data_IF_958531769351
#
_entry.id   IF_958531769351
#
_cell.length_a   1.000
_cell.length_b   1.000
_cell.length_c   1.000
_cell.angle_alpha   90.00
_cell.angle_beta   90.00
_cell.angle_gamma   90.00
#
_symmetry.space_group_name_H-M   'P 1'
#
loop_
_entity.id
_entity.type
_entity.pdbx_description
1 polymer ?
#
# COMPACT_ATOMS: atom_id res chain seq x y z
N UNK A 1 46.72 -26.70 -21.96
CA UNK A 1 47.82 -26.68 -21.32
C UNK A 1 47.84 -25.13 -21.03
N UNK A 2 48.44 -24.71 -19.77
CA UNK A 2 48.38 -23.17 -20.02
C UNK A 2 47.05 -21.96 -19.75
N UNK A 3 46.20 -21.91 -18.68
CA UNK A 3 46.97 -20.76 -17.79
C UNK A 3 46.68 -19.01 -18.42
N UNK A 4 45.71 -18.00 -17.95
CA UNK A 4 45.90 -17.86 -16.89
C UNK A 4 44.10 -17.09 -17.00
N UNK A 5 43.28 -16.89 -15.58
CA UNK A 5 43.14 -15.66 -14.76
C UNK A 5 42.21 -15.91 -14.03
N UNK A 6 42.37 -16.10 -12.83
CA UNK A 6 41.74 -15.24 -11.21
C UNK A 6 40.50 -14.48 -11.28
N UNK A 7 39.72 -15.28 -10.65
CA UNK A 7 38.41 -14.29 -10.51
C UNK A 7 38.28 -14.50 -9.02
N UNK A 8 37.84 -13.57 -8.08
CA UNK A 8 37.74 -13.31 -6.66
C UNK A 8 36.76 -14.03 -6.87
N UNK A 9 36.87 -14.24 -4.84
CA UNK A 9 35.70 -14.91 -4.22
C UNK A 9 34.86 -13.93 -3.84
N UNK A 10 33.67 -13.38 -3.56
CA UNK A 10 32.70 -12.38 -3.57
C UNK A 10 32.33 -14.06 -2.46
N UNK A 11 32.01 -12.78 -1.09
CA UNK A 11 31.20 -13.49 0.08
C UNK A 11 30.24 -13.03 0.09
N UNK A 12 29.02 -13.78 -0.34
CA UNK A 12 27.52 -13.88 0.05
C UNK A 12 26.58 -13.76 1.46
N UNK A 13 26.87 -12.87 1.73
CA UNK A 13 26.12 -12.27 2.77
C UNK A 13 24.55 -12.05 2.83
N UNK A 14 23.85 -13.11 2.46
CA UNK A 14 22.39 -13.29 2.78
C UNK A 14 21.52 -12.46 3.26
N UNK A 15 21.13 -11.35 2.89
CA UNK A 15 20.58 -10.12 3.75
C UNK A 15 19.08 -10.74 4.01
N UNK A 16 18.44 -11.21 4.75
CA UNK A 16 17.29 -11.63 5.30
C UNK A 16 16.69 -9.89 5.65
N UNK A 17 15.18 -9.90 5.05
CA UNK A 17 14.46 -8.64 5.27
C UNK A 17 13.31 -9.30 5.67
N UNK A 18 13.39 -8.76 7.42
CA UNK A 18 11.65 -9.16 7.79
C UNK A 18 10.91 -7.89 7.94
N UNK A 19 9.89 -8.37 7.99
CA UNK A 19 8.65 -7.35 8.25
C UNK A 19 8.38 -6.61 9.56
N UNK A 20 7.92 -5.85 9.72
CA UNK A 20 7.57 -4.54 10.62
C UNK A 20 6.48 -4.46 11.19
N UNK A 21 5.62 -5.22 12.07
CA UNK A 21 4.21 -4.84 12.40
C UNK A 21 4.25 -3.26 13.70
N UNK A 22 3.81 -2.59 13.26
CA UNK A 22 3.44 -1.33 13.45
C UNK A 22 2.31 -0.98 14.95
N UNK A 23 2.42 -0.45 15.79
CA UNK A 23 1.70 0.39 17.03
C UNK A 23 1.28 1.61 16.66
N UNK A 24 0.24 1.88 16.86
CA UNK A 24 -0.45 2.82 17.03
C UNK A 24 0.04 4.56 17.12
N UNK A 25 0.13 5.63 16.02
CA UNK A 25 -0.62 6.35 15.79
C UNK A 25 -1.33 7.25 14.89
N UNK A 26 -1.41 6.44 13.28
CA UNK A 26 -2.47 6.67 11.84
C UNK A 26 -2.48 5.42 11.45
N UNK A 27 -3.13 4.76 12.05
CA UNK A 27 -3.18 2.77 11.11
C UNK A 27 -4.12 3.00 9.60
N UNK A 28 -3.03 3.01 8.90
CA UNK A 28 -2.98 2.85 7.50
C UNK A 28 -2.78 1.12 7.46
N UNK A 29 -4.42 0.32 6.83
CA UNK A 29 -4.39 -1.15 6.44
C UNK A 29 -4.20 -1.01 4.89
N UNK A 30 -2.80 -2.44 4.74
CA UNK A 30 -2.79 -2.50 3.81
C UNK A 30 -3.17 -3.57 3.31
N UNK A 31 -3.63 -4.14 2.06
CA UNK A 31 -4.53 -5.56 1.49
C UNK A 31 -3.30 -5.98 0.33
N UNK A 32 -2.34 -6.74 0.54
CA UNK A 32 -1.57 -7.72 -0.22
C UNK A 32 -2.22 -8.63 -0.90
N UNK A 33 -2.64 -8.16 -2.65
CA UNK A 33 -3.36 -8.94 -3.11
C UNK A 33 -2.63 -9.77 -3.73
N UNK A 34 -2.83 -11.45 -4.34
CA UNK A 34 -2.61 -12.09 -5.46
C UNK A 34 -4.11 -12.20 -6.02
N UNK A 35 -3.39 -11.24 -7.05
CA UNK A 35 -4.39 -11.63 -8.50
C UNK A 35 -4.50 -12.47 -9.02
N UNK A 36 -5.40 -13.83 -9.29
CA UNK A 36 -5.62 -15.00 -9.94
C UNK A 36 -6.51 -14.55 -11.12
N UNK A 37 -5.88 -14.85 -12.79
CA UNK A 37 -6.76 -14.48 -14.06
C UNK A 37 -7.01 -15.94 -14.62
N UNK A 38 -8.02 -15.94 -15.12
CA UNK A 38 -8.18 -17.48 -15.51
C UNK A 38 -7.82 -17.06 -17.32
N UNK A 39 -7.75 -18.23 -18.07
CA UNK A 39 -7.32 -18.35 -19.11
C UNK A 39 -8.23 -17.31 -19.97
N UNK A 40 -9.96 -17.33 -19.98
CA UNK A 40 -10.46 -16.20 -20.77
C UNK A 40 -10.51 -14.96 -20.74
N UNK A 41 -10.32 -14.30 -19.39
CA UNK A 41 -9.67 -12.90 -19.05
C UNK A 41 -8.56 -12.75 -19.96
N UNK A 42 -7.50 -13.85 -20.01
CA UNK A 42 -6.50 -13.46 -21.02
C UNK A 42 -6.21 -13.21 -22.34
N UNK A 43 -7.36 -14.04 -22.71
CA UNK A 43 -8.09 -14.55 -24.20
C UNK A 43 -8.01 -13.05 -24.77
N UNK A 44 -9.40 -12.54 -23.85
CA UNK A 44 -10.24 -12.02 -24.09
C UNK A 44 -9.57 -10.88 -24.56
N UNK A 45 -8.64 -10.09 -23.51
CA UNK A 45 -7.84 -8.72 -23.56
C UNK A 45 -6.60 -9.13 -24.35
N UNK A 46 -6.07 -10.09 -24.77
CA UNK A 46 -4.86 -10.35 -25.07
C UNK A 46 -3.92 -10.60 -24.44
N UNK A 47 -2.66 -11.30 -24.72
CA UNK A 47 -1.20 -11.78 -23.65
C UNK A 47 -0.57 -10.07 -23.67
N UNK A 48 -0.41 -9.13 -24.36
CA UNK A 48 0.39 -7.96 -24.05
C UNK A 48 -0.38 -7.03 -23.12
N UNK A 49 -1.68 -6.93 -23.56
CA UNK A 49 -2.41 -5.83 -22.83
C UNK A 49 -3.13 -6.47 -21.27
N UNK A 50 -3.80 -7.36 -21.49
CA UNK A 50 -4.21 -8.27 -19.93
C UNK A 50 -3.12 -7.28 -18.57
N UNK A 51 -2.30 -7.30 -18.67
CA UNK A 51 -1.41 -6.73 -17.55
C UNK A 51 -1.47 -5.31 -17.52
N UNK A 52 -1.54 -4.54 -18.59
CA UNK A 52 -2.19 -3.18 -18.37
C UNK A 52 -3.77 -2.89 -17.84
N UNK A 53 -4.26 -3.84 -18.11
CA UNK A 53 -5.89 -3.95 -17.93
C UNK A 53 -6.03 -4.33 -16.32
N UNK A 54 -5.56 -5.32 -15.99
CA UNK A 54 -5.66 -5.67 -14.51
C UNK A 54 -5.11 -5.17 -13.94
N UNK A 55 -3.71 -3.73 -14.05
CA UNK A 55 -3.58 -3.14 -12.96
C UNK A 55 -4.46 -1.90 -12.87
N UNK A 56 -4.89 -1.11 -13.59
CA UNK A 56 -5.96 -0.67 -14.29
C UNK A 56 -7.02 -0.99 -13.37
N UNK A 57 -7.35 -1.96 -13.22
CA UNK A 57 -8.57 -2.62 -12.70
C UNK A 57 -8.27 -2.62 -11.13
N UNK A 58 -7.55 -2.76 -10.84
CA UNK A 58 -6.58 -3.01 -9.07
C UNK A 58 -6.14 -1.24 -8.61
N UNK A 59 -5.89 -0.34 -10.06
CA UNK A 59 -6.32 0.53 -8.86
C UNK A 59 -7.37 1.40 -8.85
N UNK A 60 -8.18 0.96 -9.72
CA UNK A 60 -9.65 1.66 -9.85
C UNK A 60 -10.51 0.97 -8.22
N UNK A 61 -10.09 -0.57 -7.87
CA UNK A 61 -10.57 -0.97 -6.81
C UNK A 61 -9.72 -0.23 -5.50
N UNK A 62 -8.55 -0.24 -5.61
CA UNK A 62 -7.37 0.84 -4.50
C UNK A 62 -8.58 1.90 -4.42
N UNK A 63 -8.76 2.85 -5.34
CA UNK A 63 -9.63 4.34 -5.16
C UNK A 63 -10.91 4.11 -4.65
N UNK A 64 -11.39 3.00 -5.33
CA UNK A 64 -12.94 2.87 -4.08
C UNK A 64 -12.18 2.92 -2.59
N UNK A 65 -11.48 1.57 -2.40
CA UNK A 65 -11.30 1.62 -0.54
C UNK A 65 -10.57 2.90 -0.30
N UNK A 66 -10.39 4.01 -0.70
CA UNK A 66 -9.52 5.31 -0.70
C UNK A 66 -10.72 6.82 -0.38
N UNK A 67 -12.24 5.93 -0.75
CA UNK A 67 -13.54 7.03 -0.67
C UNK A 67 -13.17 7.03 1.39
N UNK A 68 -13.57 8.79 1.25
CA UNK A 68 -13.98 8.82 2.82
C UNK A 68 -14.61 8.43 3.38
N UNK A 69 -16.18 7.74 2.48
CA UNK A 69 -17.04 7.20 3.15
C UNK A 69 -16.47 5.79 4.00
N UNK A 70 -15.55 5.37 3.76
CA UNK A 70 -15.38 3.49 4.13
C UNK A 70 -14.88 4.00 5.72
N UNK A 71 -14.64 5.19 5.65
CA UNK A 71 -13.96 5.46 7.31
C UNK A 71 -12.72 4.90 7.99
N UNK A 72 -11.73 4.29 7.20
CA UNK A 72 -10.73 3.36 7.36
C UNK A 72 -9.66 3.54 6.17
N UNK A 73 -8.23 4.43 6.02
CA UNK A 73 -7.57 4.33 4.94
C UNK A 73 -6.53 2.77 4.64
N UNK A 74 -7.45 2.24 3.82
CA UNK A 74 -7.13 0.95 3.48
C UNK A 74 -6.78 1.16 2.00
N UNK A 75 -5.42 0.49 1.77
CA UNK A 75 -4.69 0.12 0.77
C UNK A 75 -4.61 -1.03 0.21
N UNK A 76 -5.24 -1.47 -1.12
CA UNK A 76 -4.83 -2.51 -2.05
C UNK A 76 -3.74 -2.50 -3.10
N UNK A 77 -2.93 -3.50 -2.79
CA UNK A 77 -1.94 -3.82 -3.11
C UNK A 77 -1.30 -4.92 -3.63
N UNK A 78 -1.01 -4.76 -5.21
CA UNK A 78 -1.15 -6.33 -6.00
C UNK A 78 0.39 -6.26 -5.54
N UNK A 79 0.40 -7.46 -5.22
CA UNK A 79 1.91 -7.99 -5.10
C UNK A 79 2.21 -9.30 -5.74
N UNK A 80 1.01 -9.86 -6.40
CA UNK A 80 1.35 -11.17 -7.46
C UNK A 80 0.69 -10.84 -8.38
N UNK A 81 0.70 -11.34 -9.82
CA UNK A 81 -0.08 -11.66 -10.62
C UNK A 81 0.33 -12.93 -11.38
N UNK A 82 -0.91 -13.57 -11.18
CA UNK A 82 -0.77 -15.69 -12.16
C UNK A 82 -1.90 -14.93 -12.93
N UNK A 83 -1.59 -15.67 -14.55
CA UNK A 83 -2.42 -15.67 -15.77
C UNK A 83 -1.93 -17.47 -15.67
N UNK A 84 -3.28 -18.18 -15.74
CA UNK A 84 -3.90 -19.62 -15.82
C UNK A 84 -3.68 -19.96 -16.80
N UNK A 85 -3.14 -21.53 -17.48
CA UNK A 85 -3.49 -21.85 -18.32
C UNK A 85 -5.10 -22.36 -18.16
N UNK A 86 -4.82 -22.51 -19.86
CA UNK A 86 -6.66 -23.18 -19.88
C UNK A 86 -7.16 -24.20 -19.05
N UNK A 87 -6.01 -25.26 -19.15
CA UNK A 87 -6.57 -26.69 -18.11
C UNK A 87 -6.60 -26.32 -16.66
N UNK A 88 -5.70 -25.42 -15.98
CA UNK A 88 -5.63 -25.30 -15.22
C UNK A 88 -7.13 -24.14 -14.42
N UNK A 89 -7.25 -23.37 -15.54
CA UNK A 89 -9.01 -22.83 -14.97
C UNK A 89 -9.90 -23.38 -15.24
N UNK A 90 -9.61 -24.42 -16.33
CA UNK A 90 -10.91 -25.25 -16.41
C UNK A 90 -11.29 -26.15 -15.05
N UNK A 91 -10.24 -26.34 -14.26
CA UNK A 91 -10.00 -27.37 -13.27
C UNK A 91 -10.86 -26.25 -12.04
N UNK A 92 -10.40 -25.25 -12.23
CA UNK A 92 -11.37 -23.99 -10.78
C UNK A 92 -12.43 -23.88 -11.20
N UNK A 93 -13.05 -23.56 -12.06
CA UNK A 93 -14.44 -23.01 -12.77
C UNK A 93 -15.62 -23.98 -12.45
N UNK A 94 -15.83 -24.79 -11.76
CA UNK A 94 -17.01 -25.56 -11.97
C UNK A 94 -18.65 -24.32 -12.41
N UNK A 95 -19.39 -24.77 -14.04
CA UNK A 95 -20.22 -23.80 -14.33
C UNK A 95 -21.56 -24.59 -13.38
N UNK A 96 -22.48 -23.37 -12.95
CA UNK A 96 -23.38 -23.82 -12.61
C UNK A 96 -23.31 -24.07 -10.75
N UNK A 97 -22.39 -23.95 -10.02
CA UNK A 97 -20.98 -24.33 -8.72
C UNK A 97 -20.59 -22.83 -8.36
N UNK A 98 -21.65 -22.16 -7.75
CA UNK A 98 -20.36 -20.79 -7.49
C UNK A 98 -19.75 -21.17 -5.54
N UNK A 99 -20.48 -22.22 -5.52
CA UNK A 99 -19.73 -22.43 -3.94
C UNK A 99 -18.58 -23.68 -4.48
N UNK A 100 -18.64 -24.24 -4.81
CA UNK A 100 -17.23 -25.34 -5.49
C UNK A 100 -16.62 -24.19 -6.36
N UNK A 101 -16.68 -23.41 -7.17
CA UNK A 101 -15.85 -22.79 -7.49
C UNK A 101 -15.08 -21.81 -6.76
N UNK A 102 -15.60 -21.19 -5.56
CA UNK A 102 -15.26 -20.39 -4.99
C UNK A 102 -14.00 -21.47 -3.94
N UNK A 103 -14.74 -22.33 -3.54
CA UNK A 103 -13.55 -23.49 -2.62
C UNK A 103 -12.50 -24.00 -3.67
N UNK A 104 -12.39 -24.11 -4.93
CA UNK A 104 -11.37 -24.98 -5.77
C UNK A 104 -10.35 -23.07 -6.12
N UNK A 105 -10.53 -22.16 -5.92
CA UNK A 105 -10.01 -21.05 -6.23
C UNK A 105 -9.23 -20.49 -4.78
N UNK A 106 -9.74 -20.59 -3.92
CA UNK A 106 -9.51 -20.37 -2.49
C UNK A 106 -8.66 -21.38 -2.04
N UNK A 107 -8.57 -22.84 -2.36
CA UNK A 107 -7.77 -23.82 -2.21
C UNK A 107 -6.12 -23.77 -3.09
N UNK A 108 -6.64 -23.59 -4.28
CA UNK A 108 -5.61 -22.76 -5.09
C UNK A 108 -4.54 -21.62 -4.79
N UNK A 109 -5.01 -20.60 -4.15
CA UNK A 109 -4.44 -19.22 -3.99
C UNK A 109 -3.51 -19.77 -2.66
N UNK A 110 -4.51 -20.62 -1.32
CA UNK A 110 -3.60 -21.01 -0.34
C UNK A 110 -2.05 -22.04 -0.82
N UNK A 111 -2.13 -22.74 -2.33
CA UNK A 111 -1.59 -23.24 -2.40
C UNK A 111 -0.18 -22.21 -2.99
N UNK A 112 -0.60 -21.43 -3.87
CA UNK A 112 0.37 -20.36 -3.77
C UNK A 112 1.27 -19.59 -2.78
N UNK A 113 0.74 -19.61 -1.86
CA UNK A 113 1.16 -18.78 -0.27
C UNK A 113 2.51 -18.91 -0.14
N UNK A 114 3.47 -17.95 0.07
CA UNK A 114 4.91 -18.11 0.49
C UNK A 114 4.74 -18.74 2.32
N UNK A 115 5.58 -19.70 2.30
CA UNK A 115 5.77 -19.92 3.69
C UNK A 115 6.41 -18.98 4.41
N UNK A 116 7.81 -17.90 3.99
CA UNK A 116 7.88 -16.83 4.67
C UNK A 116 7.02 -15.57 4.50
N UNK A 117 6.40 -14.98 5.45
CA UNK A 117 5.61 -13.68 6.03
C UNK A 117 6.64 -12.44 5.33
N UNK A 118 7.95 -12.81 5.53
CA UNK A 118 8.81 -11.69 5.12
C UNK A 118 9.00 -12.16 3.53
N UNK A 119 8.12 -12.98 2.91
CA UNK A 119 8.64 -12.70 1.39
C UNK A 119 7.86 -11.17 0.64
N UNK A 120 8.00 -11.32 -0.41
CA UNK A 120 7.71 -9.83 -0.79
C UNK A 120 6.53 -10.42 -2.07
N UNK A 121 6.18 -11.35 -2.47
CA UNK A 121 5.02 -12.31 -2.71
C UNK A 121 4.45 -12.55 -2.15
N UNK A 122 4.26 -12.65 -0.53
CA UNK A 122 3.38 -13.15 0.21
C UNK A 122 2.43 -12.19 0.39
N UNK A 123 0.80 -12.69 0.17
CA UNK A 123 -0.66 -11.71 0.00
C UNK A 123 -1.59 -12.43 1.50
N UNK A 124 -2.37 -11.14 1.78
CA UNK A 124 -3.29 -11.14 2.96
C UNK A 124 -4.42 -11.74 2.09
N UNK A 125 -5.03 -11.69 0.65
CA UNK A 125 -5.83 -11.77 0.18
C UNK A 125 -5.94 -12.27 -1.28
N UNK A 126 -6.87 -12.79 -1.81
CA UNK A 126 -6.54 -13.49 -3.32
C UNK A 126 -7.86 -13.00 -4.05
N UNK A 127 -7.70 -12.34 -5.11
CA UNK A 127 -8.62 -11.90 -6.33
C UNK A 127 -8.24 -12.89 -7.47
N UNK A 128 -9.68 -13.48 -7.68
CA UNK A 128 -10.20 -14.48 -8.81
C UNK A 128 -10.45 -13.68 -10.17
N UNK A 129 -9.92 -13.30 -10.91
CA UNK A 129 -10.98 -12.86 -12.37
C UNK A 129 -11.05 -14.05 -13.40
N UNK A 130 -12.42 -14.42 -14.01
CA UNK A 130 -12.79 -15.22 -14.72
C UNK A 130 -14.16 -14.19 -15.81
N UNK A 131 -13.60 -14.88 -17.05
CA UNK A 131 -15.01 -14.40 -18.19
C UNK A 131 -15.69 -15.18 -18.27
N UNK A 132 -15.62 -16.74 -17.49
CA UNK A 132 -16.62 -17.79 -17.41
C UNK A 132 -17.89 -17.87 -16.49
N UNK A 133 -18.90 -18.17 -16.75
CA UNK A 133 -20.39 -18.29 -15.85
C UNK A 133 -20.24 -19.22 -14.69
N UNK A 134 -19.77 -18.61 -13.56
CA UNK A 134 -19.42 -19.86 -12.46
C UNK A 134 -21.08 -19.95 -11.44
N UNK A 135 -21.87 -18.73 -11.99
CA UNK A 135 -23.33 -18.96 -11.16
C UNK A 135 -24.23 -18.72 -11.87
N UNK A 136 -25.70 -18.77 -10.98
CA UNK A 136 -27.03 -18.04 -11.76
C UNK A 136 -26.63 -16.86 -12.84
N UNK A 137 -27.35 -16.81 -13.41
CA UNK A 137 -27.02 -15.58 -14.63
C UNK A 137 -27.43 -14.48 -13.73
N UNK A 138 -26.97 -12.95 -14.22
CA UNK A 138 -26.59 -11.94 -13.43
C UNK A 138 -25.70 -12.17 -12.08
N UNK A 139 -25.41 -13.41 -11.59
CA UNK A 139 -24.26 -13.56 -10.25
C UNK A 139 -23.16 -12.98 -10.78
N UNK A 140 -22.44 -11.87 -10.30
CA UNK A 140 -21.16 -11.34 -10.57
C UNK A 140 -19.81 -11.49 -9.98
N UNK A 141 -20.14 -12.12 -8.49
CA UNK A 141 -18.97 -12.03 -7.21
C UNK A 141 -19.61 -13.51 -6.12
N UNK A 142 -18.90 -13.84 -6.01
CA UNK A 142 -18.86 -14.77 -4.75
C UNK A 142 -17.78 -14.65 -4.04
N UNK A 143 -18.10 -14.45 -2.81
CA UNK A 143 -17.18 -14.44 -1.48
C UNK A 143 -17.84 -15.50 -0.34
N UNK A 144 -17.05 -15.31 0.65
CA UNK A 144 -16.85 -15.76 1.77
C UNK A 144 -17.23 -14.31 2.86
N UNK A 145 -18.53 -14.39 3.57
CA UNK A 145 -18.44 -13.38 4.40
C UNK A 145 -17.72 -13.56 6.23
N UNK A 146 -16.93 -12.46 6.33
CA UNK A 146 -16.14 -12.80 7.10
C UNK A 146 -14.30 -13.87 6.45
N UNK A 147 -13.06 -13.49 6.42
CA UNK A 147 -12.22 -13.71 6.01
C UNK A 147 -10.81 -13.70 5.88
N UNK A 148 -10.76 -12.26 6.19
CA UNK A 148 -9.52 -11.87 5.73
C UNK A 148 -8.31 -12.04 6.55
N UNK A 149 -6.81 -12.18 6.16
CA UNK A 149 -5.85 -12.97 6.72
C UNK A 149 -6.38 -14.52 6.98
N UNK A 150 -7.29 -15.18 6.47
CA UNK A 150 -7.63 -16.60 7.18
C UNK A 150 -7.18 -17.39 5.34
N UNK A 151 -6.00 -18.61 5.87
CA UNK A 151 -5.10 -19.23 4.63
C UNK A 151 -6.13 -19.41 3.67
N UNK A 152 -7.41 -20.35 3.83
CA UNK A 152 -8.52 -20.84 2.90
C UNK A 152 -9.71 -19.70 2.79
N UNK A 153 -9.83 -18.56 3.76
CA UNK A 153 -11.08 -17.98 3.22
C UNK A 153 -11.02 -16.49 2.79
N UNK A 154 -9.72 -16.06 2.79
CA UNK A 154 -9.28 -15.15 2.16
C UNK A 154 -9.38 -14.86 0.82
N UNK A 155 -9.91 -15.12 -0.12
CA UNK A 155 -10.38 -15.45 -1.55
C UNK A 155 -11.60 -14.55 -1.97
N UNK A 156 -11.59 -14.18 -3.18
CA UNK A 156 -12.87 -13.93 -4.15
C UNK A 156 -12.94 -14.44 -5.51
N UNK A 157 -14.18 -15.05 -5.91
CA UNK A 157 -14.64 -15.56 -7.27
C UNK A 157 -15.33 -13.66 -8.12
N UNK A 158 -14.38 -13.56 -8.92
CA UNK A 158 -15.31 -12.38 -9.56
C UNK A 158 -15.67 -12.71 -10.91
N UNK A 159 -16.77 -12.18 -11.32
CA UNK A 159 -17.23 -12.46 -13.24
C UNK A 159 -16.03 -10.90 -13.80
N UNK A 160 -15.22 -10.91 -14.79
CA UNK A 160 -14.60 -9.69 -15.57
C UNK A 160 -15.65 -9.54 -16.39
N UNK A 161 -16.18 -8.39 -16.44
CA UNK A 161 -17.19 -7.63 -17.49
C UNK A 161 -16.88 -6.08 -18.22
N UNK A 162 -15.09 -5.85 -17.49
CA UNK A 162 -14.96 -4.65 -18.28
C UNK A 162 -14.74 -4.04 -16.90
N UNK A 163 -14.30 -2.26 -17.03
CA UNK A 163 -13.78 -2.01 -15.64
C UNK A 163 -15.23 -1.91 -14.62
N UNK A 164 -16.37 -2.31 -14.89
CA UNK A 164 -17.48 -2.07 -13.72
C UNK A 164 -17.45 -2.96 -12.87
N UNK A 165 -16.29 -4.41 -13.51
CA UNK A 165 -15.76 -5.30 -12.20
C UNK A 165 -15.35 -4.79 -11.13
N UNK A 166 -14.95 -3.70 -11.12
CA UNK A 166 -14.27 -3.09 -10.08
C UNK A 166 -14.90 -3.55 -9.26
N UNK A 167 -16.44 -2.86 -9.35
CA UNK A 167 -16.86 -2.28 -8.03
C UNK A 167 -17.59 -3.66 -7.62
N UNK A 168 -17.58 -4.48 -8.34
CA UNK A 168 -17.68 -6.39 -7.78
C UNK A 168 -16.54 -6.84 -7.02
N UNK A 169 -15.56 -6.65 -7.54
CA UNK A 169 -14.34 -7.08 -6.71
C UNK A 169 -13.95 -6.35 -5.45
N UNK A 170 -14.43 -4.97 -5.61
CA UNK A 170 -14.47 -4.35 -4.00
C UNK A 170 -15.52 -4.92 -3.48
N UNK A 171 -16.75 -5.11 -3.55
CA UNK A 171 -17.76 -5.42 -3.10
C UNK A 171 -17.39 -6.90 -2.21
N UNK A 172 -16.97 -7.97 -3.02
CA UNK A 172 -16.96 -9.16 -2.88
C UNK A 172 -15.60 -9.20 -1.56
N UNK A 173 -14.59 -8.35 -1.96
CA UNK A 173 -13.51 -8.38 -0.80
C UNK A 173 -14.06 -7.82 0.00
N UNK A 174 -15.28 -6.23 0.08
CA UNK A 174 -15.98 -5.78 1.78
C UNK A 174 -16.60 -7.09 2.24
N UNK A 175 -17.15 -8.39 1.66
CA UNK A 175 -17.91 -9.47 2.23
C UNK A 175 -16.75 -9.98 2.96
N UNK A 176 -15.38 -10.56 2.39
CA UNK A 176 -14.31 -10.84 3.55
C UNK A 176 -13.50 -10.13 4.23
N UNK A 177 -13.74 -8.61 4.65
CA UNK A 177 -13.80 -7.96 5.64
C UNK A 177 -14.62 -7.88 6.66
N UNK A 178 -15.76 -8.94 6.57
CA UNK A 178 -16.73 -9.09 7.30
C UNK A 178 -18.52 -7.54 7.19
N UNK A 179 -17.87 -7.06 5.65
CA UNK A 179 -19.46 -6.23 5.57
C UNK A 179 -20.42 -7.24 4.76
N UNK A 180 -21.85 -7.05 5.30
CA UNK A 180 -23.16 -7.49 4.75
C UNK A 180 -23.89 -6.60 4.05
N UNK A 181 -24.65 -7.28 2.89
CA UNK A 181 -25.48 -6.35 1.89
C UNK A 181 -25.89 -4.96 2.78
N UNK A 182 -26.56 -3.98 2.12
CA UNK A 182 -27.09 -2.75 2.19
C UNK A 182 -28.81 -3.11 1.85
N UNK A 183 -28.98 -2.91 2.94
CA UNK A 183 -30.60 -2.95 3.08
C UNK A 183 -31.28 -4.35 3.36
N UNK A 184 -30.57 -5.54 3.37
CA UNK A 184 -31.02 -6.78 3.75
C UNK A 184 -30.80 -6.94 4.96
N UNK A 185 -32.07 -6.51 6.50
CA UNK A 185 -31.69 -6.70 7.43
C UNK A 185 -30.91 -5.94 8.33
N UNK A 186 -30.41 -4.95 7.20
CA UNK A 186 -29.61 -3.33 8.36
C UNK A 186 -30.67 -2.14 7.52
N UNK A 187 -30.50 -1.43 8.32
CA UNK A 187 -31.15 -0.15 8.13
C UNK A 187 -30.40 1.11 7.21
N UNK A 188 -29.70 0.33 6.37
CA UNK A 188 -29.12 1.16 4.91
C UNK A 188 -29.52 1.17 3.99
N UNK A 189 -30.85 0.38 3.62
CA UNK A 189 -31.58 -0.09 2.64
C UNK A 189 -31.81 1.54 1.40
N UNK A 190 -31.66 2.73 2.05
CA UNK A 190 -31.92 3.77 1.55
C UNK A 190 -30.68 4.43 0.94
N UNK A 191 -29.22 3.49 1.34
CA UNK A 191 -28.42 3.91 0.25
C UNK A 191 -28.04 3.15 -0.98
N UNK A 192 -28.59 2.17 -1.05
CA UNK A 192 -28.47 1.63 -1.88
C UNK A 192 -29.38 1.98 -3.40
N UNK A 193 -29.77 3.00 -3.43
CA UNK A 193 -30.49 3.60 -4.99
C UNK A 193 -29.37 4.46 -4.95
N UNK A 194 -28.38 5.12 -4.24
CA UNK A 194 -27.36 6.16 -4.25
C UNK A 194 -26.12 5.97 -4.84
N UNK A 195 -25.97 4.91 -4.92
CA UNK A 195 -24.63 3.86 -5.28
C UNK A 195 -23.75 3.13 -4.05
N UNK A 196 -24.57 2.52 -3.19
CA UNK A 196 -23.32 2.23 -1.81
C UNK A 196 -22.91 0.68 -2.98
N UNK A 197 -21.79 0.69 -2.56
CA UNK A 197 -20.75 -0.25 -2.70
C UNK A 197 -21.79 -1.67 -2.53
N UNK A 198 -21.88 -1.83 -1.04
CA UNK A 198 -22.75 -3.08 -1.07
C UNK A 198 -24.23 -3.40 -1.07
N UNK A 199 -24.48 -3.00 -1.65
CA UNK A 199 -25.70 -2.97 -2.41
C UNK A 199 -26.03 -3.92 -3.00
N UNK A 200 -26.98 -5.01 -2.58
CA UNK A 200 -27.65 -6.23 -3.62
C UNK A 200 -27.06 -6.53 -5.28
N UNK A 201 -27.32 -5.60 -5.48
CA UNK A 201 -27.60 -5.38 -7.45
C UNK A 201 -26.92 -3.94 -7.80
N UNK A 202 -25.16 -4.26 -8.33
CA UNK A 202 -24.76 -3.23 -8.23
C UNK A 202 -24.71 -1.71 -8.98
N UNK A 203 -25.35 -0.94 -8.17
CA UNK A 203 -25.73 0.33 -8.75
C UNK A 203 -24.27 1.63 -8.94
N UNK A 204 -23.59 1.36 -8.07
CA UNK A 204 -21.98 2.13 -8.08
C UNK A 204 -21.54 2.21 -9.54
N UNK A 205 -21.25 3.61 -9.78
CA UNK A 205 -20.46 3.71 -11.17
C UNK A 205 -19.55 4.89 -11.32
N UNK A 206 -18.74 5.17 -11.79
CA UNK A 206 -17.49 5.62 -11.85
C UNK A 206 -17.43 7.11 -11.29
N UNK A 207 -18.77 7.61 -11.46
CA UNK A 207 -18.58 9.18 -10.94
C UNK A 207 -20.28 9.05 -9.42
N UNK A 208 -20.55 8.00 -9.11
CA UNK A 208 -21.25 7.78 -8.39
C UNK A 208 -21.10 6.76 -7.65
N UNK A 209 -20.33 6.45 -6.23
CA UNK A 209 -20.24 5.18 -5.62
C UNK A 209 -19.60 6.02 -4.31
N UNK A 210 -20.12 5.06 -2.93
CA UNK A 210 -19.88 5.20 -1.90
C UNK A 210 -19.88 4.01 -0.76
N UNK A 211 -19.48 3.89 0.11
CA UNK A 211 -19.57 3.07 1.18
C UNK A 211 -20.77 3.50 2.04
N UNK A 212 -21.47 2.66 2.66
CA UNK A 212 -22.79 2.68 3.37
C UNK A 212 -22.33 3.22 4.99
N UNK A 213 -22.83 3.55 5.65
CA UNK A 213 -22.94 3.92 7.42
C UNK A 213 -22.64 2.42 7.55
N UNK A 214 -23.91 1.51 7.15
CA UNK A 214 -23.70 0.27 7.90
C UNK A 214 -22.43 -0.28 7.58
N UNK A 215 -21.77 -0.34 6.26
CA UNK A 215 -20.46 -1.06 5.73
C UNK A 215 -19.24 -0.22 6.96
N UNK A 216 -19.15 0.87 6.90
CA UNK A 216 -18.55 2.16 7.56
C UNK A 216 -18.41 1.14 9.21
N UNK A 217 -19.74 1.04 9.72
CA UNK A 217 -20.08 0.14 11.52
C UNK A 217 -19.38 -0.93 11.34
N UNK A 218 -19.47 -1.79 10.18
CA UNK A 218 -19.38 -3.30 10.39
C UNK A 218 -17.65 -3.24 9.86
N UNK A 219 -17.16 -2.69 9.08
CA UNK A 219 -15.46 -2.84 9.07
C UNK A 219 -14.83 -2.41 10.43
N UNK A 220 -15.63 -1.28 10.79
CA UNK A 220 -14.91 -1.20 12.57
C UNK A 220 -15.03 -1.85 13.59
N UNK A 221 -15.95 -2.96 13.34
CA UNK A 221 -15.63 -4.18 14.18
C UNK A 221 -14.68 -4.82 14.07
N UNK A 222 -14.29 -5.51 12.83
CA UNK A 222 -13.79 -6.14 12.57
C UNK A 222 -12.46 -6.04 12.26
N UNK A 223 -12.08 -4.99 11.60
CA UNK A 223 -10.37 -4.25 11.11
C UNK A 223 -9.54 -4.43 11.98
N UNK A 224 -9.53 -4.07 13.35
CA UNK A 224 -8.69 -4.21 14.62
C UNK A 224 -8.19 -5.38 14.38
N UNK A 225 -9.03 -6.42 14.47
CA UNK A 225 -8.76 -8.12 14.54
C UNK A 225 -8.11 -8.56 12.82
N UNK A 226 -8.08 -7.84 12.42
CA UNK A 226 -7.35 -8.22 10.99
C UNK A 226 -5.31 -7.82 10.97
N UNK A 227 -4.59 -8.67 11.83
CA UNK A 227 -3.22 -8.62 11.98
C UNK A 227 -2.75 -8.84 10.78
N UNK A 228 -2.86 -9.35 10.29
CA UNK A 228 -2.10 -9.31 9.04
C UNK A 228 -1.91 -8.02 7.86
N UNK A 229 -3.06 -6.68 8.16
CA UNK A 229 -3.04 -5.67 7.64
C UNK A 229 -2.00 -4.46 7.88
N UNK A 230 -1.52 -4.91 8.99
CA UNK A 230 -0.74 -3.92 9.80
C UNK A 230 0.68 -3.14 9.62
N UNK A 231 1.15 -4.40 8.83
CA UNK A 231 2.53 -3.86 8.44
C UNK A 231 2.60 -3.19 6.89
N UNK A 232 3.68 -3.02 6.33
CA UNK A 232 4.02 -2.11 5.04
C UNK A 232 4.37 -3.44 4.09
N UNK A 233 3.61 -3.24 2.72
CA UNK A 233 3.72 -3.84 1.69
C UNK A 233 5.32 -3.94 0.84
N UNK A 234 5.59 -4.82 0.36
CA UNK A 234 7.11 -4.47 -0.20
C UNK A 234 7.29 -3.55 -1.53
N UNK A 235 8.25 -2.51 -1.95
CA UNK A 235 8.18 -2.19 -3.07
C UNK A 235 8.27 -3.00 -4.47
N UNK A 236 7.04 -3.30 -4.99
CA UNK A 236 6.86 -3.57 -6.53
C UNK A 236 7.16 -2.47 -7.71
N UNK A 237 8.22 -3.54 -8.61
CA UNK A 237 8.71 -2.76 -9.74
C UNK A 237 7.06 -2.50 -10.82
N UNK A 238 6.06 -2.33 -10.23
CA UNK A 238 5.12 -2.66 -11.06
C UNK A 238 5.14 -0.58 -12.40
N UNK A 239 4.82 -0.99 -13.39
CA UNK A 239 4.96 -0.01 -14.12
C UNK A 239 3.78 1.31 -13.28
N UNK A 240 4.35 2.32 -12.85
CA UNK A 240 3.41 3.52 -12.74
C UNK A 240 2.31 3.69 -14.06
N UNK A 241 0.60 3.36 -13.64
CA UNK A 241 -0.28 3.92 -14.42
C UNK A 241 -0.73 5.45 -14.34
N UNK A 242 -0.94 6.13 -15.85
CA UNK A 242 -1.68 7.28 -15.78
C UNK A 242 -2.89 7.55 -14.46
N UNK A 243 -2.29 9.05 -14.29
CA UNK A 243 -3.24 9.27 -13.17
C UNK A 243 -4.51 9.19 -13.87
N UNK A 244 -5.03 9.73 -15.51
CA UNK A 244 -6.20 9.48 -15.88
C UNK A 244 -6.13 7.86 -16.83
N UNK A 245 -7.18 6.94 -16.35
CA UNK A 245 -6.86 5.50 -16.84
C UNK A 245 -7.44 5.72 -18.38
N UNK A 246 -8.04 6.51 -18.64
CA UNK A 246 -8.65 6.66 -20.08
C UNK A 246 -8.37 7.29 -21.22
N UNK A 247 -7.18 7.57 -20.55
CA UNK A 247 -6.07 7.97 -21.81
C UNK A 247 -5.44 6.84 -22.82
N UNK A 248 -5.64 5.81 -22.07
CA UNK A 248 -5.26 4.76 -22.92
C UNK A 248 -6.54 3.59 -23.05
N UNK A 249 -7.70 4.02 -23.29
CA UNK A 249 -8.63 3.44 -23.23
C UNK A 249 -9.70 4.27 -24.23
N UNK A 250 -10.25 3.39 -25.29
CA UNK A 250 -11.09 4.59 -26.26
C UNK A 250 -12.03 4.21 -25.80
N UNK A 251 -13.46 5.10 -25.96
CA UNK A 251 -15.00 4.76 -26.11
C UNK A 251 -15.13 3.36 -26.61
N UNK A 252 -14.62 2.77 -27.95
CA UNK A 252 -14.71 1.73 -28.52
C UNK A 252 -13.82 0.27 -27.87
N UNK A 253 -12.81 0.58 -27.14
CA UNK A 253 -12.26 -0.81 -26.57
C UNK A 253 -13.45 -1.02 -24.89
N UNK A 254 -13.51 0.31 -24.54
CA UNK A 254 -14.33 0.39 -23.24
C UNK A 254 -15.84 -0.75 -23.51
N UNK A 255 -16.29 -0.04 -24.45
CA UNK A 255 -17.57 -1.01 -25.03
C UNK A 255 -17.09 -2.83 -25.64
N UNK A 256 -16.14 -2.76 -25.93
CA UNK A 256 -15.77 -4.27 -26.18
C UNK A 256 -15.76 -4.81 -24.96
N UNK A 257 -15.13 -4.33 -24.09
CA UNK A 257 -15.11 -4.80 -22.56
C UNK A 257 -16.26 -4.59 -22.41
N UNK A 258 -17.27 -4.05 -22.10
CA UNK A 258 -18.02 -4.38 -21.24
C UNK A 258 -19.07 -5.50 -21.97
N UNK A 259 -19.69 -5.37 -23.33
CA UNK A 259 -20.51 -6.21 -23.98
C UNK A 259 -19.82 -7.27 -24.45
N UNK A 260 -18.64 -7.42 -25.34
CA UNK A 260 -17.76 -8.55 -25.68
C UNK A 260 -17.37 -7.66 -27.28
N UNK A 261 -17.18 -8.94 -27.67
CA UNK A 261 -16.24 -8.89 -29.24
C UNK A 261 -17.07 -8.23 -30.30
N UNK A 262 -16.83 -7.09 -30.72
CA UNK A 262 -17.72 -6.34 -31.64
C UNK A 262 -18.48 -5.23 -31.53
N UNK A 263 -18.61 -4.77 -30.42
CA UNK A 263 -19.30 -3.87 -29.68
C UNK A 263 -18.31 -2.70 -29.77
N UNK A 264 -18.72 -1.52 -30.34
CA UNK A 264 -18.59 -0.19 -30.32
C UNK A 264 -19.25 0.87 -29.75
N UNK A 265 -18.64 2.32 -29.78
CA UNK A 265 -19.22 3.48 -29.37
C UNK A 265 -20.36 3.38 -30.64
N UNK A 266 -21.72 3.79 -29.76
CA UNK A 266 -23.16 3.99 -30.65
C UNK A 266 -23.35 5.29 -31.17
N UNK A 267 -23.40 5.27 -32.30
CA UNK A 267 -23.76 6.20 -33.29
C UNK A 267 -24.82 6.83 -33.89
N UNK A 268 -25.75 5.52 -33.19
CA UNK A 268 -27.57 5.75 -33.93
C UNK A 268 -28.20 7.32 -33.50
N UNK A 269 -27.89 7.65 -32.05
CA UNK A 269 -28.25 8.91 -31.78
C UNK A 269 -27.01 10.01 -31.17
N UNK A 270 -27.04 11.37 -31.23
CA UNK A 270 -26.22 12.20 -30.61
C UNK A 270 -26.21 12.84 -29.40
N UNK A 271 -25.20 11.63 -28.40
CA UNK A 271 -25.58 12.04 -26.93
C UNK A 271 -24.43 13.27 -26.75
N UNK A 272 -26.19 14.58 -25.96
CA UNK A 272 -25.33 15.80 -25.38
C UNK A 272 -23.78 15.86 -25.07
N UNK A 273 -23.44 14.84 -24.17
CA UNK A 273 -22.16 15.19 -23.32
C UNK A 273 -21.98 13.22 -23.43
N UNK A 274 -21.14 12.91 -24.43
CA UNK A 274 -20.85 11.54 -24.56
C UNK A 274 -19.95 10.76 -22.93
N UNK A 275 -20.28 11.48 -22.25
CA UNK A 275 -18.91 11.43 -20.89
C UNK A 275 -19.55 10.86 -20.03
N UNK A 276 -21.31 10.80 -19.50
CA UNK A 276 -22.49 10.91 -18.71
C UNK A 276 -22.34 9.50 -18.84
N UNK A 277 -23.07 8.62 -19.56
CA UNK A 277 -22.92 7.45 -20.07
C UNK A 277 -22.36 6.51 -21.56
N UNK A 278 -21.64 5.74 -21.38
CA UNK A 278 -21.12 5.42 -22.11
C UNK A 278 -21.95 4.14 -22.89
N UNK A 279 -22.77 4.57 -24.20
CA UNK A 279 -23.60 3.97 -25.04
C UNK A 279 -23.32 2.99 -26.13
N UNK A 280 -23.15 1.97 -26.61
CA UNK A 280 -22.38 0.71 -27.16
C UNK A 280 -23.47 0.02 -28.31
N UNK A 281 -23.30 0.14 -29.11
CA UNK A 281 -24.03 -1.01 -30.18
C UNK A 281 -22.70 -1.74 -31.06
N UNK A 282 -23.95 -2.97 -31.26
CA UNK A 282 -22.74 -3.88 -32.77
C UNK A 282 -23.00 -3.62 -33.43
N UNK A 283 -21.99 -3.78 -34.57
CA UNK A 283 -22.35 -3.18 -36.35
C UNK A 283 -23.21 -3.86 -36.69
N UNK A 284 -23.59 -5.09 -36.81
CA UNK A 284 -24.64 -6.04 -37.09
C UNK A 284 -26.15 -5.63 -36.72
N UNK A 285 -26.44 -4.66 -35.44
CA UNK A 285 -27.29 -3.65 -35.08
C UNK A 285 -27.38 -2.36 -34.73
N UNK A 286 -26.88 -1.67 -35.33
CA UNK A 286 -26.36 -0.16 -34.73
C UNK A 286 -27.28 0.62 -34.03
N UNK A 287 -28.64 0.53 -34.35
CA UNK A 287 -29.52 1.13 -33.94
C UNK A 287 -29.88 0.67 -32.59
N UNK A 288 -29.53 -0.72 -32.10
CA UNK A 288 -29.69 -1.32 -30.92
C UNK A 288 -28.30 -0.93 -29.89
N UNK A 289 -28.98 0.26 -29.00
CA UNK A 289 -27.79 0.84 -28.24
C UNK A 289 -28.06 0.16 -26.56
N UNK A 290 -27.08 -0.40 -26.19
CA UNK A 290 -27.12 -0.88 -24.55
C UNK A 290 -25.94 -0.09 -24.33
N UNK A 291 -26.53 0.29 -22.65
CA UNK A 291 -25.27 0.87 -21.40
C UNK A 291 -25.07 0.27 -20.28
N UNK A 292 -24.21 0.26 -19.46
CA UNK A 292 -24.26 -0.48 -18.05
C UNK A 292 -24.43 0.54 -17.24
N UNK A 293 -25.04 2.11 -17.73
CA UNK A 293 -25.55 3.14 -16.98
C UNK A 293 -24.15 3.87 -16.25
N UNK A 294 -23.04 3.78 -16.69
CA UNK A 294 -21.62 3.82 -16.40
C UNK A 294 -21.47 5.36 -17.11
N UNK A 295 -20.65 6.17 -17.10
CA UNK A 295 -19.88 7.20 -17.94
C UNK A 295 -18.50 6.47 -18.46
N UNK A 296 -17.68 6.63 -19.11
CA UNK A 296 -16.17 6.29 -19.84
C UNK A 296 -15.69 6.46 -18.48
N UNK A 297 -14.20 6.02 -18.53
CA UNK A 297 -13.20 5.98 -17.40
C UNK A 297 -12.87 7.86 -17.86
N UNK A 298 -12.35 8.23 -17.07
CA UNK A 298 -11.61 9.57 -16.59
C UNK A 298 -10.41 9.63 -18.00
N UNK A 299 -10.27 10.57 -18.40
CA UNK A 299 -8.90 10.90 -19.12
C UNK A 299 -9.63 9.95 -20.82
N UNK A 300 -11.00 9.89 -20.84
CA UNK A 300 -10.99 9.10 -22.52
C UNK A 300 -11.70 10.03 -23.61
N UNK A 301 -11.09 10.17 -24.60
CA UNK A 301 -11.27 11.31 -25.55
C UNK A 301 -12.74 11.16 -25.78
N UNK A 302 -13.60 12.31 -25.91
CA UNK A 302 -14.69 12.59 -25.95
C UNK A 302 -14.59 13.50 -27.01
N UNK A 303 -14.34 14.47 -27.11
CA UNK A 303 -14.19 15.46 -29.03
C UNK A 303 -13.10 15.69 -28.82
N UNK A 304 -12.45 16.33 -30.48
CA UNK A 304 -10.99 16.92 -30.59
C UNK A 304 -10.71 18.16 -29.28
N UNK A 305 -9.40 16.91 -28.85
CA UNK A 305 -8.68 17.88 -27.85
C UNK A 305 -9.24 17.83 -26.30
N UNK A 306 -10.38 17.37 -26.07
CA UNK A 306 -11.54 17.36 -24.85
C UNK A 306 -11.56 15.60 -24.17
N UNK A 307 -11.51 15.29 -23.94
CA UNK A 307 -11.30 13.85 -22.66
C UNK A 307 -12.41 14.31 -21.12
N UNK A 308 -13.20 13.29 -21.20
CA UNK A 308 -14.18 12.53 -19.58
C UNK A 308 -13.16 12.81 -18.52
N UNK A 309 -14.08 13.95 -17.68
CA UNK A 309 -13.40 13.68 -16.55
C UNK A 309 -14.76 14.20 -15.45
N UNK A 310 -15.18 13.31 -14.65
CA UNK A 310 -16.07 13.21 -13.50
C UNK A 310 -17.29 13.35 -14.69
N UNK A 311 -17.57 12.29 -15.59
CA UNK A 311 -18.54 12.47 -16.16
C UNK A 311 -18.94 13.49 -17.43
N UNK A 312 -18.12 14.28 -17.55
CA UNK A 312 -18.53 15.41 -18.38
C UNK A 312 -16.87 15.78 -19.14
N UNK A 313 -17.29 15.92 -20.53
CA UNK A 313 -16.42 16.30 -21.22
C UNK A 313 -15.59 17.82 -21.52
N UNK A 314 -14.59 17.70 -20.82
CA UNK A 314 -13.86 18.62 -20.79
C UNK A 314 -12.65 19.15 -21.43
N UNK A 315 -11.45 19.88 -21.19
CA UNK A 315 -10.66 20.51 -21.45
C UNK A 315 -9.67 20.03 -20.17
N UNK A 316 -8.74 19.20 -20.06
CA UNK A 316 -8.03 18.89 -19.45
C UNK A 316 -6.49 19.78 -18.51
N UNK A 317 -6.82 20.74 -17.89
CA UNK A 317 -6.06 21.62 -17.19
C UNK A 317 -5.56 21.06 -16.39
N UNK A 318 -4.29 21.79 -16.02
CA UNK A 318 -2.95 21.43 -14.90
C UNK A 318 -3.90 21.59 -13.94
N UNK A 319 -4.76 22.13 -13.52
CA UNK A 319 -5.28 22.39 -12.35
C UNK A 319 -6.38 20.63 -12.09
N UNK A 320 -6.59 20.84 -13.04
CA UNK A 320 -7.60 19.30 -12.91
C UNK A 320 -6.52 17.88 -12.80
N UNK A 321 -5.57 18.06 -13.50
CA UNK A 321 -4.11 17.29 -13.62
C UNK A 321 -3.51 17.36 -12.91
N UNK A 322 -4.07 18.17 -11.40
CA UNK A 322 -3.28 18.53 -9.81
C UNK A 322 -3.40 16.89 -9.37
N UNK A 323 -2.29 16.48 -8.76
CA UNK A 323 -1.84 15.12 -8.09
C UNK A 323 -1.40 15.66 -7.15
N UNK A 324 -1.85 15.88 -5.56
CA UNK A 324 -1.05 15.25 -4.23
C UNK A 324 -0.03 14.23 -3.86
N UNK A 325 0.97 14.62 -3.66
CA UNK A 325 2.25 13.86 -2.97
C UNK A 325 1.63 12.60 -2.00
N UNK A 326 2.12 11.38 -2.09
CA UNK A 326 1.55 10.60 -1.28
C UNK A 326 2.80 9.81 -0.55
N UNK A 327 3.25 9.24 0.40
CA UNK A 327 4.14 8.72 1.30
C UNK A 327 4.29 7.19 0.40
N UNK A 328 5.76 6.84 -0.25
CA UNK A 328 5.83 5.51 -0.92
C UNK A 328 6.31 4.49 0.68
N UNK A 329 6.63 3.93 0.84
CA UNK A 329 7.36 2.40 1.34
C UNK A 329 8.06 3.24 1.82
N UNK A 330 8.40 2.62 3.27
CA UNK A 330 9.21 2.67 4.34
C UNK A 330 10.31 2.03 3.79
N UNK A 331 11.62 2.50 3.73
CA UNK A 331 12.24 1.09 3.34
C UNK A 331 12.89 0.43 4.26
N UNK A 332 13.59 -0.63 4.39
CA UNK A 332 13.91 -1.67 5.20
C UNK A 332 14.81 -0.68 6.16
N UNK A 333 14.80 -0.91 7.79
CA UNK A 333 15.97 -0.51 9.02
C UNK A 333 17.04 -0.79 7.86
N UNK A 334 17.89 0.45 8.24
CA UNK A 334 19.57 0.53 8.03
C UNK A 334 20.28 -1.04 9.34
N UNK A 335 21.23 -0.53 8.85
CA UNK A 335 22.45 -1.34 10.56
C UNK A 335 22.13 -0.78 11.44
N UNK A 336 22.42 -1.58 12.61
CA UNK A 336 21.72 -0.94 14.04
C UNK A 336 23.40 -0.18 14.43
N UNK A 337 22.89 1.01 15.39
CA UNK A 337 23.85 1.56 15.53
C UNK A 337 25.07 1.06 16.75
N UNK A 338 24.58 -0.28 16.91
CA UNK A 338 25.51 -1.49 18.03
C UNK A 338 24.91 -2.41 17.81
N UNK A 339 26.05 -3.11 18.40
CA UNK A 339 25.87 -4.85 18.88
C UNK A 339 25.16 -5.41 19.80
N UNK A 340 25.38 -4.48 20.61
CA UNK A 340 24.61 -4.78 21.93
C UNK A 340 24.35 -3.48 22.60
N UNK A 341 23.54 -3.35 24.00
CA UNK A 341 23.58 -2.27 25.06
C UNK A 341 22.66 -1.54 24.57
N UNK A 342 21.71 -1.77 24.10
CA UNK A 342 20.60 -1.14 23.30
C UNK A 342 21.02 -0.23 21.86
N UNK A 343 21.54 -0.37 20.76
CA UNK A 343 21.75 0.30 19.69
C UNK A 343 20.45 1.33 18.76
N UNK A 344 20.14 2.03 18.17
CA UNK A 344 19.38 2.46 17.24
C UNK A 344 19.91 1.89 15.42
N UNK A 345 18.43 2.00 15.11
CA UNK A 345 18.41 1.74 13.59
C UNK A 345 17.25 2.66 13.31
N UNK A 346 17.13 3.24 12.11
CA UNK A 346 16.11 3.58 11.15
C UNK A 346 15.64 3.87 10.02
N UNK A 347 14.86 3.56 9.40
CA UNK A 347 14.17 3.62 8.46
C UNK A 347 13.93 5.01 7.22
N UNK A 348 13.77 5.18 6.15
CA UNK A 348 13.08 6.36 5.46
C UNK A 348 12.15 6.36 4.48
N UNK A 349 11.40 7.39 3.68
CA UNK A 349 10.33 6.97 3.18
C UNK A 349 10.36 8.36 2.46
N UNK A 350 9.48 8.07 1.19
CA UNK A 350 10.12 9.21 -0.23
C UNK A 350 8.91 9.61 -0.52
N UNK A 351 8.20 11.00 -0.45
CA UNK A 351 6.86 11.21 -1.48
C UNK A 351 6.65 11.09 -2.58
N UNK A 352 6.47 9.65 -3.14
CA UNK A 352 6.38 9.42 -3.99
C UNK A 352 5.58 8.43 -5.30
N UNK A 353 4.39 7.76 -3.92
CA UNK A 353 3.46 6.78 -4.52
C UNK A 353 1.69 7.08 -4.08
N UNK A 354 1.87 8.68 -5.17
CA UNK A 354 2.37 9.23 -5.55
C UNK A 354 3.12 10.72 -5.49
N UNK A 355 4.50 10.55 -6.67
CA UNK A 355 5.12 11.75 -6.47
C UNK A 355 3.75 12.97 -7.16
N UNK A 356 3.80 14.17 -6.02
CA UNK A 356 3.37 15.85 -6.04
C UNK A 356 3.41 15.76 -7.27
N UNK A 357 2.25 16.56 -8.48
CA UNK A 357 2.54 16.64 -9.54
C UNK A 357 1.73 17.99 -9.75
N UNK A 358 2.13 18.81 -10.95
CA UNK A 358 1.23 19.75 -11.30
C UNK A 358 0.19 21.24 -10.15
N UNK A 359 1.44 21.32 -9.15
CA UNK A 359 1.30 21.75 -8.07
C UNK A 359 0.94 21.43 -7.13
N UNK A 360 0.84 20.31 -6.78
CA UNK A 360 0.28 18.98 -5.68
C UNK A 360 1.12 19.46 -4.53
N UNK A 361 -0.11 19.28 -3.27
CA UNK A 361 1.08 19.03 -1.99
C UNK A 361 1.84 18.32 -2.11
N UNK A 362 3.17 18.76 -1.20
CA UNK A 362 4.14 17.57 -0.78
C UNK A 362 3.70 16.61 0.48
N UNK A 363 3.91 15.29 0.93
CA UNK A 363 3.36 14.47 1.56
C UNK A 363 3.97 15.19 3.31
N UNK A 364 2.93 14.85 4.31
CA UNK A 364 2.70 15.70 5.60
C UNK A 364 3.38 14.61 6.40
N UNK A 365 3.79 15.02 7.44
CA UNK A 365 4.11 14.07 8.10
C UNK A 365 6.11 13.12 8.28
N UNK A 366 6.31 12.62 9.25
CA UNK A 366 7.61 12.06 9.34
C UNK A 366 8.06 11.24 8.04
N UNK A 367 9.49 11.72 7.00
CA UNK A 367 9.78 10.87 6.15
C UNK A 367 10.85 9.83 7.04
N UNK A 368 11.21 9.91 8.36
CA UNK A 368 12.31 9.17 8.84
C UNK A 368 11.32 8.35 9.71
N UNK A 369 11.96 7.07 10.28
CA UNK A 369 11.07 6.44 12.05
C UNK A 369 12.56 5.97 11.99
N UNK A 370 12.96 5.80 13.74
CA UNK A 370 14.09 5.39 14.84
C UNK A 370 12.99 4.27 15.52
N UNK A 371 13.98 3.61 15.63
CA UNK A 371 13.29 2.05 16.48
C UNK A 371 14.87 1.49 17.31
N UNK A 372 14.78 1.06 18.88
CA UNK A 372 15.70 0.60 19.03
C UNK A 372 16.36 -1.06 18.61
N UNK A 373 17.37 -1.57 18.72
CA UNK A 373 17.55 -2.44 18.43
C UNK A 373 18.74 -3.01 19.33
N UNK A 374 19.26 -4.93 19.13
CA UNK A 374 20.33 -5.09 19.97
C UNK A 374 20.33 -4.47 21.23
N UNK A 375 19.22 -5.01 22.27
CA UNK A 375 19.11 -4.54 23.39
C UNK A 375 19.91 -5.59 24.60
N UNK A 376 20.24 -6.32 24.19
CA UNK A 376 21.01 -7.45 24.93
C UNK A 376 22.41 -6.77 25.71
N UNK A 377 22.48 -7.17 27.01
CA UNK A 377 23.59 -6.25 27.32
C UNK A 377 24.83 -6.67 26.53
N UNK A 378 26.07 -6.12 26.86
CA UNK A 378 26.99 -6.11 26.51
C UNK A 378 27.80 -7.09 27.12
N UNK A 379 28.04 -8.21 27.10
CA UNK A 379 29.38 -8.78 27.93
C UNK A 379 30.51 -8.29 28.65
N UNK A 380 30.52 -6.94 28.50
CA UNK A 380 32.22 -6.50 28.84
C UNK A 380 31.29 -5.49 29.90
N UNK A 381 32.03 -5.17 31.29
CA UNK A 381 31.11 -4.19 32.41
C UNK A 381 30.79 -2.89 31.12
N UNK A 382 29.55 -2.70 31.49
CA UNK A 382 29.12 -1.52 30.78
C UNK A 382 29.23 -0.30 30.27
N UNK A 383 30.44 -0.38 29.41
CA UNK A 383 31.00 0.77 28.69
C UNK A 383 29.72 2.00 28.14
N UNK A 384 29.86 2.79 28.92
CA UNK A 384 28.88 3.88 28.43
C UNK A 384 29.42 4.41 27.42
N UNK A 385 28.47 4.40 26.08
CA UNK A 385 28.45 4.75 24.91
C UNK A 385 28.99 6.25 24.36
N UNK A 386 28.81 7.06 25.42
CA UNK A 386 29.47 8.30 25.79
C UNK A 386 30.67 8.68 25.83
N UNK A 387 31.07 7.59 26.84
CA UNK A 387 32.58 7.11 27.61
C UNK A 387 33.42 7.05 26.43
N UNK A 388 32.66 5.62 25.92
CA UNK A 388 33.69 5.01 24.36
C UNK A 388 34.18 6.32 23.19
N UNK A 389 33.16 7.14 23.18
CA UNK A 389 33.08 8.13 22.56
C UNK A 389 34.33 9.25 22.37
N UNK A 390 34.30 9.96 23.96
CA UNK A 390 35.08 10.32 24.54
C UNK A 390 36.84 9.44 24.72
N UNK A 391 36.55 8.53 25.41
CA UNK A 391 37.82 7.86 25.48
C UNK A 391 38.98 7.90 23.67
N UNK A 392 38.14 7.66 22.62
CA UNK A 392 38.33 7.38 21.21
C UNK A 392 39.18 8.83 21.40
N UNK A 393 39.24 9.81 21.86
CA UNK A 393 40.09 10.97 21.94
C UNK A 393 41.19 11.07 22.61
N UNK A 394 41.36 10.29 23.55
CA UNK A 394 42.92 10.45 24.58
C UNK A 394 44.04 10.41 24.15
N UNK A 395 44.46 9.62 22.62
CA UNK A 395 45.81 9.92 21.87
C UNK A 395 45.71 10.89 21.15
N UNK A 396 44.34 11.45 20.40
CA UNK A 396 44.88 12.31 19.47
C UNK A 396 44.77 13.73 19.86
N UNK A 397 43.90 14.10 21.29
CA UNK A 397 43.57 15.65 21.65
C UNK A 397 44.41 16.37 22.98
N UNK A 398 45.18 16.80 22.11
CA UNK A 398 46.11 17.73 23.05
C UNK A 398 45.40 19.28 23.73
N UNK A 399 45.14 19.01 24.85
CA UNK A 399 44.23 20.24 25.81
C UNK A 399 45.52 20.75 26.04
N UNK A 400 45.39 21.98 26.08
CA UNK A 400 46.50 22.27 26.61
C UNK A 400 48.13 22.06 27.40
N UNK A 401 48.56 21.18 26.36
CA UNK A 401 49.89 21.03 25.85
C UNK A 401 50.26 20.20 26.53
N UNK A 402 49.07 18.60 27.46
CA UNK A 402 48.97 17.64 27.23
C UNK A 402 47.87 17.04 27.02
N UNK A 403 48.22 15.80 27.10
CA UNK A 403 47.23 14.49 27.02
C UNK A 403 46.38 14.31 28.10
N UNK A 404 44.80 14.23 27.93
CA UNK A 404 44.47 13.82 29.15
C UNK A 404 43.44 12.62 28.56
N UNK A 405 42.89 12.49 30.35
CA UNK A 405 41.80 11.13 29.76
C UNK A 405 40.28 11.97 29.86
N UNK A 406 39.87 11.29 29.56
CA UNK A 406 38.24 11.84 28.88
C UNK A 406 36.90 11.41 29.06
N UNK A 407 36.53 11.67 30.03
CA UNK A 407 35.02 11.22 30.60
C UNK A 407 34.07 11.72 30.15
N UNK A 408 32.54 10.99 29.89
CA UNK A 408 31.45 11.18 29.18
C UNK A 408 31.04 13.08 30.70
N UNK A 409 30.29 13.24 29.25
CA UNK A 409 30.07 14.69 30.67
C UNK A 409 28.39 14.64 29.91
N UNK A 410 27.38 14.78 30.56
CA UNK A 410 26.02 15.34 30.20
C UNK A 410 25.87 17.15 30.63
N UNK A 411 25.38 17.60 28.97
CA UNK A 411 25.17 19.18 29.64
C UNK A 411 24.22 19.24 30.38
N UNK A 412 23.62 20.46 31.26
CA UNK A 412 22.74 20.48 31.81
C UNK A 412 21.78 21.02 30.99
N UNK A 413 22.00 21.54 29.48
CA UNK A 413 20.68 22.32 29.29
C UNK A 413 20.60 21.44 27.83
N UNK A 414 19.61 20.76 27.88
CA UNK A 414 18.48 19.54 27.54
C UNK A 414 18.60 19.53 25.51
N UNK A 415 19.18 20.66 24.96
CA UNK A 415 19.53 20.92 23.72
C UNK A 415 20.96 20.52 23.35
N UNK A 416 21.70 20.93 24.32
CA UNK A 416 23.44 20.31 24.13
C UNK A 416 23.40 19.36 24.52
N UNK A 417 22.85 18.20 25.03
CA UNK A 417 23.11 16.85 25.67
C UNK A 417 23.41 15.67 24.50
N UNK A 418 22.92 15.91 23.15
CA UNK A 418 23.15 15.02 22.38
C UNK A 418 24.30 16.01 21.42
N UNK A 419 25.47 17.10 22.09
CA UNK A 419 26.37 17.19 21.42
C UNK A 419 27.98 16.60 22.24
N UNK A 420 28.77 16.13 21.82
CA UNK A 420 29.86 15.18 22.31
C UNK A 420 31.05 16.35 23.31
N UNK A 421 30.52 16.49 24.89
CA UNK A 421 31.59 16.97 25.75
C UNK A 421 31.40 15.59 26.23
N UNK A 422 32.97 16.49 26.68
CA UNK A 422 33.81 15.34 27.61
C UNK A 422 34.58 16.14 28.52
N UNK A 423 34.72 15.41 29.72
CA UNK A 423 35.15 15.93 30.97
C UNK A 423 37.25 15.53 31.27
N UNK A 424 38.17 16.35 31.38
CA UNK A 424 39.23 16.02 31.39
C UNK A 424 39.08 15.50 32.96
N UNK A 425 39.74 14.18 33.32
CA UNK A 425 39.96 13.94 34.42
C UNK A 425 41.12 14.52 35.35
N UNK A 426 42.05 15.39 34.75
CA UNK A 426 42.92 15.86 34.98
C UNK A 426 42.84 16.71 35.51
N UNK A 427 42.26 17.89 34.49
CA UNK A 427 41.90 19.01 35.29
C UNK A 427 40.45 19.67 35.16
N UNK A 428 39.69 18.42 35.20
CA UNK A 428 38.20 18.55 35.27
C UNK A 428 37.42 19.61 34.28
N UNK A 429 38.26 20.23 33.32
CA UNK A 429 37.95 21.09 32.43
C UNK A 429 36.72 20.59 31.25
N UNK A 430 35.44 21.22 30.72
CA UNK A 430 34.29 20.16 30.44
C UNK A 430 34.99 20.65 29.13
N UNK A 431 34.91 20.32 27.74
CA UNK A 431 35.10 20.49 26.48
C UNK A 431 34.53 20.11 25.04
N UNK A 432 34.07 21.31 24.75
CA UNK A 432 32.89 20.46 23.45
C UNK A 432 34.07 19.86 21.66
N UNK A 433 33.65 18.84 21.52
CA UNK A 433 34.52 17.51 21.19
C UNK A 433 34.00 18.09 19.31
N UNK A 434 33.34 19.75 18.95
CA UNK A 434 33.14 19.84 17.96
C UNK A 434 31.92 18.52 17.00
N UNK A 435 31.65 17.45 17.76
CA UNK A 435 30.90 16.76 17.13
C UNK A 435 29.73 16.53 17.76
N UNK A 436 28.48 16.00 17.31
CA UNK A 436 27.32 15.36 17.99
C UNK A 436 27.98 13.98 18.59
N UNK A 437 27.10 13.40 19.43
CA UNK A 437 27.15 11.71 19.95
C UNK A 437 26.28 11.35 18.59
N UNK A 438 27.06 9.65 18.84
CA UNK A 438 26.44 8.68 18.19
C UNK A 438 25.00 8.22 18.18
N UNK A 439 23.91 8.45 17.29
CA UNK A 439 22.97 7.92 17.65
C UNK A 439 22.68 6.59 18.32
N UNK A 440 21.39 6.70 19.34
CA UNK A 440 21.25 6.01 20.16
C UNK A 440 22.11 5.68 21.69
N UNK A 441 23.47 7.13 22.00
CA UNK A 441 24.00 7.43 22.93
C UNK A 441 22.84 8.30 23.90
N UNK A 442 23.07 7.93 24.98
CA UNK A 442 22.02 8.36 26.23
C UNK A 442 22.10 9.96 26.39
N UNK A 443 21.15 10.27 26.17
CA UNK A 443 21.02 12.13 26.49
C UNK A 443 20.82 11.91 28.36
N UNK A 444 20.33 11.29 28.62
CA UNK A 444 20.26 11.74 29.91
C UNK A 444 20.54 10.35 30.88
N UNK A 445 21.95 10.38 32.10
CA UNK A 445 21.93 9.10 32.83
C UNK A 445 20.64 9.35 33.61
N UNK A 446 19.36 9.96 34.09
CA UNK A 446 18.93 9.68 34.92
C UNK A 446 17.46 8.90 34.18
N UNK A 447 17.06 8.71 33.47
CA UNK A 447 16.25 8.17 32.54
C UNK A 447 17.30 7.28 31.19
N UNK A 448 16.50 6.10 31.87
CA UNK A 448 17.22 4.98 30.36
C UNK A 448 16.90 4.75 29.37
N UNK A 449 15.64 5.54 29.14
CA UNK A 449 14.52 5.81 27.53
C UNK A 449 15.39 7.33 26.94
N UNK A 450 15.72 7.99 27.55
CA UNK A 450 16.18 9.19 26.71
C UNK A 450 17.61 8.62 26.01
N UNK A 451 17.44 9.08 24.50
CA UNK A 451 18.48 8.91 23.70
C UNK A 451 18.69 10.13 22.64
N UNK A 452 19.83 10.18 22.00
CA UNK A 452 20.47 11.01 20.94
C UNK A 452 19.69 9.79 19.71
N UNK A 453 19.18 11.39 18.94
CA UNK A 453 19.07 10.66 17.34
C UNK A 453 19.21 11.87 16.83
N UNK A 454 19.65 11.83 15.18
CA UNK A 454 19.72 13.48 15.02
C UNK A 454 20.46 14.55 15.38
N UNK A 455 20.90 14.25 16.69
CA UNK A 455 21.35 15.80 17.64
C UNK A 455 20.46 15.74 18.51
N UNK A 456 19.24 15.04 18.49
CA UNK A 456 18.16 16.08 19.76
C UNK A 456 17.69 14.45 20.31
N UNK A 457 17.77 15.14 22.06
CA UNK A 457 17.15 14.18 23.15
C UNK A 457 15.87 13.18 22.73
N UNK A 458 15.52 12.32 22.57
CA UNK A 458 14.51 12.01 22.37
C UNK A 458 14.09 10.69 23.11
N UNK A 459 12.98 10.35 23.53
CA UNK A 459 12.50 9.05 24.25
C UNK A 459 11.80 8.33 23.87
N UNK A 460 12.64 7.09 23.76
CA UNK A 460 11.85 5.83 23.68
C UNK A 460 10.45 5.55 24.19
N UNK A 461 9.57 5.03 23.62
CA UNK A 461 8.18 4.89 24.01
C UNK A 461 8.00 3.37 23.33
N UNK A 462 8.35 1.80 24.04
CA UNK A 462 8.90 0.87 23.80
C UNK A 462 9.67 0.53 22.33
N UNK A 463 9.39 -0.13 21.39
CA UNK A 463 10.24 -0.09 20.30
C UNK A 463 10.52 1.16 19.51
N UNK A 464 10.18 2.11 19.58
CA UNK A 464 10.57 3.28 19.06
C UNK A 464 10.77 4.61 19.90
N UNK A 465 11.46 5.74 18.65
CA UNK A 465 11.96 6.40 19.26
C UNK A 465 11.31 7.75 19.32
N UNK A 466 10.61 8.62 20.06
CA UNK A 466 9.45 9.82 20.08
C UNK A 466 10.60 10.69 19.68
N UNK A 467 10.45 11.69 19.09
CA UNK A 467 11.38 13.11 18.37
C UNK A 467 9.92 13.49 19.45
N UNK A 468 9.90 14.29 20.68
CA UNK A 468 9.16 15.09 21.50
C UNK A 468 8.91 16.64 21.07
N UNK A 469 8.07 16.24 20.10
CA UNK A 469 7.13 17.75 19.95
C UNK A 469 6.30 17.34 20.81
N UNK A 470 5.65 18.29 21.80
CA UNK A 470 4.75 18.64 22.27
C UNK A 470 4.04 19.14 21.33
N UNK A 471 3.28 18.87 20.61
CA UNK A 471 2.09 19.48 19.61
C UNK A 471 0.85 20.28 20.71
N UNK A 472 1.09 21.07 21.50
CA UNK A 472 0.11 21.15 22.06
C UNK A 472 -1.21 21.51 21.30
N UNK A 473 -1.67 20.43 21.28
CA UNK A 473 -3.25 20.26 21.00
C UNK A 473 -4.10 21.61 21.75
N UNK A 474 -4.49 22.80 21.16
CA UNK A 474 -5.27 23.87 21.61
C UNK A 474 -6.57 23.52 20.97
N UNK A 475 -7.47 23.25 22.06
CA UNK A 475 -8.60 22.70 21.95
C UNK A 475 -9.38 23.86 21.49
#
# INVERSE_FOLDING_TARGET
WKELLQESKETNILYSSTRVRRQAADHVYNIEVLLGVDYSVAQFHGKEHVQKYLLTLMNIVNEIYHDNSLGAPINVVLVRMIVLSYEKSMSLIERGNPAQSLENVCRWAFLQQKEDEGDAEYHDHAIFLTRQEFGPSGMQGYAPVTGMCHPVRSCTLNHEDGFSSAFVVAHETGHVLGMEHDGQGNVCGDEVPMGSIMAPLVQAAFHRFHWSRCSQQELGRYLHSYDCLGDDPFDHAWPSLPQLPGIHYSMNEQCRFDFGFGYMMCTAYSTLDPCQQLWCSHPDNPFFCKTKKGPPLDGTVCAPGKHCFKGHCVWLTPEILKQDGNWGAWSKFGECSRTCGSGVQFRTRQCDNPAPTNGGRTCYGKNYEFQLCNSEECGRPSADFREEQCRMWDPYFEYQNSHHHWLPYEHPEASERCHLYCQSKETRDVVYMKRMVHDGTRCSYRDPYSICVRGDCAVSAGRFVGTGSRERHSL
#
